data_IF_674084315742
#
_entry.id   IF_674084315742
#
_cell.length_a   1.000
_cell.length_b   1.000
_cell.length_c   1.000
_cell.angle_alpha   90.00
_cell.angle_beta   90.00
_cell.angle_gamma   90.00
#
_symmetry.space_group_name_H-M   'P 1'
#
loop_
_entity.id
_entity.type
_entity.pdbx_description
1 polymer ?
#
# COMPACT_ATOMS: atom_id res chain seq x y z
N UNK A 1 13.17 -12.73 19.67
CA UNK A 1 13.55 -12.03 18.49
C UNK A 1 13.58 -10.47 18.93
N UNK A 2 14.98 -9.95 18.65
CA UNK A 2 15.49 -8.76 18.66
C UNK A 2 14.16 -7.32 18.30
N UNK A 3 13.67 -6.17 19.39
CA UNK A 3 12.58 -5.26 19.48
C UNK A 3 12.96 -4.76 18.01
N UNK A 4 12.60 -4.48 16.56
CA UNK A 4 12.99 -3.64 15.75
C UNK A 4 12.71 -2.27 16.50
N UNK A 5 13.73 -1.71 16.09
CA UNK A 5 13.36 -0.13 16.19
C UNK A 5 12.40 0.60 15.86
N UNK A 6 11.91 1.60 16.41
CA UNK A 6 10.81 2.18 16.27
C UNK A 6 10.73 2.86 14.66
N UNK A 7 12.24 3.11 14.53
CA UNK A 7 12.42 3.91 13.04
C UNK A 7 12.89 3.09 12.13
N UNK A 8 12.40 1.59 11.93
CA UNK A 8 13.28 0.91 10.58
C UNK A 8 12.30 0.89 9.31
N UNK A 9 13.02 0.76 8.06
CA UNK A 9 11.77 1.58 7.22
C UNK A 9 10.89 0.11 7.01
N UNK A 10 9.87 -0.22 7.14
CA UNK A 10 9.13 -1.01 7.10
C UNK A 10 7.64 -0.98 6.16
N UNK A 11 7.91 -1.95 5.17
CA UNK A 11 6.64 -1.95 4.50
C UNK A 11 6.24 -3.18 4.14
N UNK A 12 4.86 -3.95 4.44
CA UNK A 12 4.28 -4.82 4.54
C UNK A 12 3.44 -4.91 3.24
N UNK A 13 4.46 -5.83 2.19
CA UNK A 13 3.79 -6.50 1.02
C UNK A 13 3.46 -7.65 1.31
N UNK A 14 2.00 -7.75 0.54
CA UNK A 14 1.50 -9.10 0.73
C UNK A 14 1.85 -10.18 -0.61
N UNK A 15 2.55 -11.23 -0.65
CA UNK A 15 2.91 -12.19 -2.22
C UNK A 15 1.45 -12.31 -2.23
N UNK A 16 1.21 -12.67 -3.86
CA UNK A 16 0.27 -13.73 -4.26
C UNK A 16 0.81 -15.26 -4.48
N UNK A 17 0.15 -16.16 -3.47
CA UNK A 17 0.67 -17.11 -3.29
C UNK A 17 2.85 -17.74 -3.42
N UNK A 18 2.74 -17.56 -1.88
CA UNK A 18 4.40 -18.11 -2.05
C UNK A 18 5.43 -17.07 -1.04
N UNK A 19 5.77 -17.41 -0.22
CA UNK A 19 7.16 -16.63 0.33
C UNK A 19 8.46 -16.44 -0.39
N UNK A 20 8.56 -15.49 -0.49
CA UNK A 20 9.55 -14.79 -0.77
C UNK A 20 9.46 -14.44 -2.66
N UNK A 21 8.09 -14.59 -3.16
CA UNK A 21 8.44 -14.42 -4.73
C UNK A 21 8.15 -12.67 -4.92
N UNK A 22 8.34 -12.17 -6.07
CA UNK A 22 8.47 -10.66 -6.61
C UNK A 22 7.05 -10.58 -6.65
N UNK A 23 6.46 -8.93 -5.69
CA UNK A 23 5.67 -8.62 -6.19
C UNK A 23 5.33 -7.49 -7.63
N UNK A 24 4.35 -8.30 -8.20
CA UNK A 24 4.79 -7.82 -9.89
C UNK A 24 3.49 -6.75 -9.87
N UNK A 25 4.16 -5.41 -10.25
CA UNK A 25 3.07 -4.19 -10.57
C UNK A 25 3.16 -4.04 -12.31
N UNK A 26 1.73 -4.20 -12.51
CA UNK A 26 2.05 -3.76 -14.12
C UNK A 26 1.04 -2.86 -14.78
N UNK A 27 1.75 -2.10 -14.86
CA UNK A 27 0.64 -0.34 -15.62
C UNK A 27 1.22 -0.06 -16.86
N UNK A 28 0.34 0.80 -17.34
CA UNK A 28 0.84 1.80 -18.26
C UNK A 28 1.51 2.88 -17.96
N UNK A 29 2.38 3.57 -18.61
CA UNK A 29 2.80 5.32 -17.87
C UNK A 29 2.02 5.95 -16.91
N UNK A 30 0.38 6.23 -17.57
CA UNK A 30 -0.27 6.95 -16.80
C UNK A 30 -0.78 6.33 -15.06
N UNK A 31 -1.20 4.90 -15.25
CA UNK A 31 -1.13 4.24 -13.86
C UNK A 31 -0.23 4.48 -13.23
N UNK A 32 1.18 4.18 -13.94
CA UNK A 32 2.37 4.34 -12.98
C UNK A 32 2.33 5.36 -12.43
N UNK A 33 2.30 6.82 -13.15
CA UNK A 33 2.07 7.92 -12.62
C UNK A 33 1.02 8.34 -11.77
N UNK A 34 0.14 8.05 -11.47
CA UNK A 34 -0.96 7.79 -10.48
C UNK A 34 -0.53 7.78 -9.35
N UNK A 35 -0.29 6.02 -9.31
CA UNK A 35 0.25 5.36 -8.11
C UNK A 35 1.51 6.11 -7.46
N UNK A 36 2.58 6.81 -8.40
CA UNK A 36 3.84 7.18 -7.74
C UNK A 36 3.57 8.59 -7.15
N UNK A 37 2.22 9.58 -7.61
CA UNK A 37 1.54 10.50 -7.29
C UNK A 37 1.01 10.76 -5.65
N UNK A 38 -0.01 9.30 -5.78
CA UNK A 38 -0.18 9.24 -4.37
C UNK A 38 0.41 8.79 -3.05
N UNK A 39 2.35 8.26 -3.66
CA UNK A 39 2.72 7.56 -2.67
C UNK A 39 3.53 9.42 -1.93
N UNK A 40 3.89 9.73 -3.17
CA UNK A 40 4.50 10.88 -3.12
C UNK A 40 3.91 11.78 -2.11
N UNK A 41 2.01 12.67 -2.04
CA UNK A 41 1.14 12.68 -1.49
C UNK A 41 0.94 12.70 -0.14
N UNK A 42 0.64 10.90 0.07
CA UNK A 42 0.91 11.01 1.75
C UNK A 42 2.47 10.62 2.39
N UNK A 43 3.56 10.65 1.75
CA UNK A 43 5.02 11.13 2.28
C UNK A 43 4.82 12.54 2.39
N UNK A 44 4.19 13.57 1.82
CA UNK A 44 4.37 15.00 1.71
C UNK A 44 3.43 15.41 2.83
N UNK A 45 2.48 14.99 2.90
CA UNK A 45 1.45 15.31 3.68
C UNK A 45 1.23 14.40 4.80
N UNK A 46 1.41 13.99 6.15
CA UNK A 46 1.41 12.49 7.01
C UNK A 46 0.09 12.86 7.20
N UNK A 47 -0.32 14.15 7.67
CA UNK A 47 -1.88 14.09 8.36
C UNK A 47 -2.95 13.29 7.34
N UNK A 48 -2.67 13.33 5.95
CA UNK A 48 -3.98 12.98 5.22
C UNK A 48 -3.12 11.93 3.97
N UNK A 49 -4.42 10.89 3.31
CA UNK A 49 -4.01 10.01 2.53
C UNK A 49 -3.52 10.56 1.30
N UNK A 50 -2.11 9.76 0.33
CA UNK A 50 -2.69 9.93 -0.94
C UNK A 50 -3.44 9.18 -1.56
N UNK A 51 -3.67 9.54 -2.63
CA UNK A 51 -5.30 9.00 -3.66
C UNK A 51 -4.68 8.64 -4.96
N UNK A 52 -5.04 7.25 -5.54
CA UNK A 52 -5.21 7.48 -6.83
C UNK A 52 -6.32 6.66 -7.63
N UNK A 53 -6.87 6.96 -8.60
CA UNK A 53 -7.92 6.12 -9.13
C UNK A 53 -6.82 5.42 -10.11
N UNK A 54 -7.18 4.10 -10.15
CA UNK A 54 -6.95 3.02 -11.32
C UNK A 54 -7.54 2.03 -11.42
N UNK A 55 -7.56 1.60 -13.00
CA UNK A 55 -8.26 0.48 -13.50
C UNK A 55 -7.53 -0.73 -13.48
N UNK A 56 -8.28 -2.04 -13.51
CA UNK A 56 -8.06 -3.37 -13.15
C UNK A 56 -8.11 -3.84 -14.67
N UNK A 57 -7.88 -4.86 -15.20
CA UNK A 57 -7.95 -5.80 -16.56
C UNK A 57 -9.07 -5.39 -17.32
N UNK A 58 -10.02 -5.55 -16.48
CA UNK A 58 -11.46 -5.51 -16.74
C UNK A 58 -11.90 -4.49 -16.69
N UNK A 59 -11.32 -3.08 -17.09
CA UNK A 59 -11.64 -1.92 -16.70
C UNK A 59 -12.59 -1.13 -15.67
N UNK A 60 -12.50 -2.14 -14.54
CA UNK A 60 -13.24 -1.53 -13.60
C UNK A 60 -12.15 -0.45 -12.45
N UNK A 61 -12.91 0.22 -12.03
CA UNK A 61 -12.42 1.34 -11.08
C UNK A 61 -12.46 1.39 -9.64
N UNK A 62 -11.02 1.51 -9.01
CA UNK A 62 -10.13 1.00 -7.86
C UNK A 62 -9.97 2.23 -7.31
N UNK A 63 -10.24 2.64 -6.28
CA UNK A 63 -8.86 3.67 -5.62
C UNK A 63 -8.14 3.29 -4.79
N UNK A 64 -6.65 3.54 -5.01
CA UNK A 64 -5.74 3.10 -4.19
C UNK A 64 -5.83 4.02 -3.05
N UNK A 65 -5.84 3.52 -1.91
CA UNK A 65 -5.52 4.60 -1.07
C UNK A 65 -4.06 4.44 -0.04
N UNK A 66 -2.94 5.21 0.19
CA UNK A 66 -2.02 5.39 0.05
C UNK A 66 -1.76 5.95 1.85
N UNK A 67 -1.47 5.22 2.67
CA UNK A 67 -1.74 5.87 4.14
C UNK A 67 0.08 6.12 5.01
N UNK A 68 0.47 6.96 5.18
CA UNK A 68 1.62 6.83 6.00
C UNK A 68 1.61 6.66 7.15
N UNK A 69 2.30 6.24 7.81
CA UNK A 69 2.22 5.32 9.08
C UNK A 69 3.47 5.28 9.99
N UNK A 70 3.86 5.34 11.33
CA UNK A 70 5.04 5.58 11.94
C UNK A 70 5.64 4.50 12.65
N UNK A 71 4.18 3.26 13.27
CA UNK A 71 4.61 2.65 13.96
C UNK A 71 4.31 0.90 13.32
N UNK A 72 5.04 0.28 14.20
CA UNK A 72 4.38 -1.48 13.30
C UNK A 72 2.91 -1.97 13.98
N UNK A 73 2.46 -1.12 14.97
CA UNK A 73 0.92 -1.43 15.63
C UNK A 73 -0.08 -0.77 14.63
N UNK A 74 0.40 0.50 14.06
CA UNK A 74 -0.95 1.17 12.92
C UNK A 74 0.07 0.55 11.80
N UNK A 75 0.50 -0.26 11.30
CA UNK A 75 0.67 -1.38 10.35
C UNK A 75 -0.03 -2.42 10.59
N UNK A 76 -0.34 -3.12 11.49
CA UNK A 76 -1.05 -4.36 12.19
C UNK A 76 -2.52 -4.02 12.77
N UNK A 77 -3.22 -4.10 12.30
CA UNK A 77 -3.78 -4.58 11.00
C UNK A 77 -4.65 -4.50 9.89
N UNK A 78 -4.67 -5.53 8.98
CA UNK A 78 -4.82 -5.35 7.19
C UNK A 78 -6.54 -4.86 7.48
N UNK A 79 -6.98 -4.04 5.99
CA UNK A 79 -8.59 -3.70 6.32
C UNK A 79 -8.89 -4.81 5.82
N UNK A 80 -10.31 -5.24 7.10
CA UNK A 80 -10.70 -6.31 6.79
C UNK A 80 -10.52 -8.07 6.11
N UNK A 81 -9.94 -8.34 7.39
CA UNK A 81 -9.93 -10.02 7.32
C UNK A 81 -11.59 -10.18 8.07
N UNK A 82 -12.50 -9.37 8.45
CA UNK A 82 -13.94 -9.09 9.39
C UNK A 82 -14.73 -8.87 8.19
N UNK A 83 -15.14 -9.77 7.11
CA UNK A 83 -15.93 -9.78 6.17
C UNK A 83 -16.51 -10.99 5.94
N UNK A 84 -16.48 -11.78 6.51
CA UNK A 84 -17.01 -13.19 7.89
C UNK A 84 -17.73 -13.20 8.78
N UNK A 85 -18.89 -12.95 8.94
CA UNK A 85 -19.78 -13.31 9.74
C UNK A 85 -21.40 -12.86 9.21
#
# INVERSE_FOLDING_TARGET
MSELPEDYPMLHIYPSKGARQPVILKGNAEGLCALLNALISAIAHPNSSGVAEVFNGDAEVYEVVVHLVTTHEKLSPVPDQNSQQ
#
